data_IF_696331339785
#
_entry.id   IF_696331339785
#
_cell.length_a   1.000
_cell.length_b   1.000
_cell.length_c   1.000
_cell.angle_alpha   90.00
_cell.angle_beta   90.00
_cell.angle_gamma   90.00
#
_symmetry.space_group_name_H-M   'P 1'
#
loop_
_entity.id
_entity.type
_entity.pdbx_description
1 polymer ?
#
# COMPACT_ATOMS: atom_id res chain seq x y z
N UNK A 1 6.09 6.70 -32.60
CA UNK A 1 5.80 5.83 -33.63
C UNK A 1 5.09 6.43 -34.55
N UNK A 2 4.91 6.29 -35.96
CA UNK A 2 4.04 6.86 -36.94
C UNK A 2 2.52 6.01 -36.71
N UNK A 3 2.04 5.34 -35.70
CA UNK A 3 0.94 4.25 -35.71
C UNK A 3 -0.29 4.51 -35.43
N UNK A 4 -1.10 5.44 -36.00
CA UNK A 4 -2.52 6.26 -36.39
C UNK A 4 -3.31 4.93 -36.04
N UNK A 5 -4.47 5.03 -34.66
CA UNK A 5 -5.50 3.80 -34.40
C UNK A 5 -6.82 4.73 -35.47
N UNK A 6 -6.87 4.17 -36.05
CA UNK A 6 -8.49 4.75 -37.05
C UNK A 6 -9.20 3.43 -36.88
N UNK A 7 -10.77 3.79 -37.01
CA UNK A 7 -11.66 2.57 -36.86
C UNK A 7 -11.44 2.19 -38.58
N UNK A 8 -10.84 2.27 -39.33
CA UNK A 8 -10.77 1.80 -41.02
C UNK A 8 -9.35 0.47 -40.90
N UNK A 9 -9.16 0.21 -39.92
CA UNK A 9 -7.98 -0.90 -39.75
C UNK A 9 -8.09 -1.78 -39.91
N UNK A 10 -7.39 -2.64 -41.22
CA UNK A 10 -7.54 -4.07 -40.90
C UNK A 10 -7.42 -4.97 -40.46
N UNK A 11 -7.24 -6.54 -40.21
CA UNK A 11 -7.48 -7.64 -39.22
C UNK A 11 -5.90 -7.89 -39.19
N UNK A 12 -4.77 -7.38 -40.14
CA UNK A 12 -3.41 -7.23 -40.02
C UNK A 12 -2.36 -6.45 -39.63
N UNK A 13 -2.91 -5.01 -39.82
CA UNK A 13 -2.61 -3.55 -38.80
C UNK A 13 -3.15 -3.55 -37.33
N UNK A 14 -4.49 -4.54 -37.19
CA UNK A 14 -4.78 -4.60 -35.55
C UNK A 14 -4.02 -5.45 -34.80
N UNK A 15 -3.46 -6.78 -35.61
CA UNK A 15 -2.54 -7.33 -35.10
C UNK A 15 -1.18 -6.98 -34.45
N UNK A 16 -0.46 -6.06 -35.43
CA UNK A 16 0.60 -5.76 -35.50
C UNK A 16 1.00 -4.41 -34.44
N UNK A 17 -0.18 -4.00 -33.69
CA UNK A 17 -0.02 -3.44 -32.66
C UNK A 17 0.91 -3.70 -31.76
N UNK A 18 2.14 -2.60 -31.28
CA UNK A 18 2.92 -2.98 -30.66
C UNK A 18 2.10 -2.56 -28.61
N UNK A 19 1.44 -1.99 -28.99
CA UNK A 19 0.74 -1.33 -27.71
C UNK A 19 -0.86 -1.93 -28.13
N UNK A 20 -1.23 -3.20 -26.68
CA UNK A 20 -2.74 -3.50 -27.04
C UNK A 20 -3.37 -3.55 -25.20
N UNK A 21 -4.57 -2.31 -25.26
CA UNK A 21 -4.53 -2.00 -24.18
C UNK A 21 -5.62 -3.38 -22.92
N UNK A 22 -6.67 -4.14 -23.93
CA UNK A 22 -7.28 -5.44 -23.67
C UNK A 22 -5.72 -6.19 -22.78
N UNK A 23 -4.67 -6.23 -22.92
CA UNK A 23 -3.63 -7.07 -22.96
C UNK A 23 -2.92 -6.12 -21.33
N UNK A 24 -2.70 -5.20 -21.59
CA UNK A 24 -1.98 -4.44 -20.59
C UNK A 24 -2.68 -3.99 -19.22
N UNK A 25 -4.11 -3.65 -19.63
CA UNK A 25 -5.00 -3.24 -18.71
C UNK A 25 -6.60 -3.21 -18.99
N UNK A 26 -6.44 -4.96 -18.51
CA UNK A 26 -8.05 -5.45 -18.70
C UNK A 26 -8.98 -4.56 -16.91
N UNK A 27 -9.95 -5.31 -17.10
CA UNK A 27 -10.23 -5.05 -15.90
C UNK A 27 -9.66 -6.16 -14.62
N UNK A 28 -9.66 -5.24 -13.57
CA UNK A 28 -9.06 -5.92 -12.53
C UNK A 28 -7.33 -6.46 -12.72
N UNK A 29 -6.61 -5.72 -13.89
CA UNK A 29 -5.22 -5.60 -14.53
C UNK A 29 -4.35 -4.81 -13.27
N UNK A 30 -3.06 -6.48 -12.80
CA UNK A 30 -2.59 -5.31 -11.88
C UNK A 30 -1.06 -5.41 -12.21
N UNK A 31 -0.17 -4.84 -11.12
CA UNK A 31 1.57 -4.72 -11.46
C UNK A 31 1.87 -5.12 -10.52
N UNK A 32 2.75 -6.07 -10.08
CA UNK A 32 3.36 -7.03 -8.60
C UNK A 32 5.02 -6.17 -8.59
N UNK A 33 5.67 -5.95 -8.10
CA UNK A 33 7.08 -5.38 -8.08
C UNK A 33 7.37 -6.72 -6.62
N UNK A 34 8.07 -7.58 -7.26
CA UNK A 34 8.71 -8.49 -5.98
C UNK A 34 10.25 -8.28 -5.87
N UNK A 35 10.66 -7.77 -4.16
CA UNK A 35 11.85 -8.30 -4.24
C UNK A 35 12.41 -9.38 -3.31
N UNK A 36 13.11 -9.96 -4.32
CA UNK A 36 13.89 -11.14 -3.53
C UNK A 36 15.30 -11.24 -3.13
N UNK A 37 15.30 -11.68 -2.49
CA UNK A 37 16.76 -11.76 -1.80
C UNK A 37 16.72 -13.40 -0.56
N UNK A 38 17.68 -14.28 -0.56
CA UNK A 38 17.59 -14.89 -0.35
C UNK A 38 18.50 -15.16 1.38
N UNK A 39 18.80 -14.61 1.74
CA UNK A 39 19.94 -14.07 3.30
C UNK A 39 20.33 -12.88 3.07
N UNK A 40 20.09 -12.39 4.31
CA UNK A 40 20.05 -10.60 4.49
C UNK A 40 21.62 -9.94 4.40
N UNK A 41 22.62 -10.78 3.52
CA UNK A 41 23.90 -10.62 3.29
C UNK A 41 24.27 -11.04 1.60
N UNK A 42 22.91 -11.54 1.46
CA UNK A 42 23.32 -11.54 -0.39
C UNK A 42 22.34 -10.38 -1.08
N UNK A 43 23.23 -10.61 -2.85
CA UNK A 43 22.28 -9.67 -3.37
C UNK A 43 20.80 -9.91 -3.64
N UNK A 44 20.16 -8.67 -3.35
CA UNK A 44 19.29 -8.59 -3.77
C UNK A 44 18.76 -8.68 -5.37
N UNK A 45 17.77 -8.77 -5.78
CA UNK A 45 16.87 -9.08 -7.26
C UNK A 45 15.59 -8.77 -7.48
N UNK A 46 15.13 -7.89 -8.38
CA UNK A 46 13.58 -7.52 -8.29
C UNK A 46 12.97 -8.56 -9.90
N UNK A 47 12.12 -8.94 -9.48
CA UNK A 47 11.42 -9.38 -10.55
C UNK A 47 9.86 -9.01 -10.42
N UNK A 48 9.51 -8.39 -12.11
CA UNK A 48 7.69 -7.63 -12.08
C UNK A 48 6.83 -8.67 -12.71
N UNK A 49 5.89 -8.69 -12.17
CA UNK A 49 4.30 -9.34 -12.58
C UNK A 49 3.54 -8.51 -13.24
N UNK A 50 3.04 -8.63 -14.39
CA UNK A 50 2.16 -7.87 -15.00
C UNK A 50 0.79 -9.13 -14.89
N UNK A 51 -0.33 -8.69 -14.72
CA UNK A 51 -1.34 -9.82 -14.50
C UNK A 51 -0.84 -11.01 -13.80
N UNK A 52 -0.70 -11.42 -13.01
CA UNK A 52 0.18 -12.50 -11.99
C UNK A 52 0.93 -13.51 -13.13
N UNK A 53 1.34 -12.65 -14.15
CA UNK A 53 2.71 -13.32 -15.18
C UNK A 53 3.53 -12.41 -14.98
N UNK A 54 4.99 -13.02 -14.74
CA UNK A 54 6.16 -12.64 -14.38
C UNK A 54 6.62 -12.41 -16.07
N UNK A 55 7.38 -10.88 -16.28
CA UNK A 55 7.80 -9.91 -17.58
C UNK A 55 9.43 -10.51 -17.44
N UNK A 56 10.02 -10.51 -18.75
CA UNK A 56 11.51 -10.16 -19.03
C UNK A 56 11.44 -8.72 -19.52
N UNK A 57 12.71 -8.51 -18.53
CA UNK A 57 12.93 -6.99 -18.23
C UNK A 57 14.05 -7.24 -19.48
N UNK A 58 13.68 -6.04 -20.68
CA UNK A 58 14.34 -5.85 -21.40
C UNK A 58 15.90 -4.78 -21.05
N UNK A 59 15.81 -4.45 -20.37
CA UNK A 59 17.06 -3.37 -20.09
C UNK A 59 17.73 -4.02 -19.14
N UNK A 60 17.67 -5.98 -18.48
CA UNK A 60 18.36 -6.59 -17.95
C UNK A 60 18.20 -7.64 -18.54
N UNK A 61 19.09 -7.88 -20.07
CA UNK A 61 19.16 -8.46 -21.18
C UNK A 61 17.88 -9.74 -21.05
N UNK A 62 17.00 -9.12 -21.30
CA UNK A 62 15.82 -10.24 -21.25
C UNK A 62 15.64 -11.18 -20.17
N UNK A 63 16.29 -10.79 -19.19
CA UNK A 63 15.82 -11.88 -17.96
C UNK A 63 14.62 -11.51 -16.91
N UNK A 64 14.27 -12.97 -16.36
CA UNK A 64 12.99 -12.37 -15.33
C UNK A 64 13.53 -12.14 -14.10
N UNK A 65 14.70 -12.05 -13.66
CA UNK A 65 14.91 -11.38 -12.29
C UNK A 65 16.04 -10.06 -12.50
N UNK A 66 16.31 -9.44 -11.86
CA UNK A 66 16.94 -8.27 -12.35
C UNK A 66 17.85 -7.69 -11.01
N UNK A 67 19.41 -7.62 -11.06
CA UNK A 67 19.86 -6.88 -9.84
C UNK A 67 19.02 -5.53 -9.32
N UNK A 68 19.15 -5.32 -7.89
CA UNK A 68 18.50 -4.14 -7.24
C UNK A 68 18.86 -3.07 -8.05
N UNK A 69 20.58 -3.00 -7.84
CA UNK A 69 21.10 -1.81 -8.50
C UNK A 69 21.02 -1.73 -9.83
N UNK A 70 20.95 -2.73 -10.64
CA UNK A 70 20.54 -2.68 -12.00
C UNK A 70 19.72 -1.70 -12.41
N UNK A 71 18.37 -2.60 -11.35
CA UNK A 71 16.73 -1.33 -11.60
C UNK A 71 17.08 -0.46 -11.22
N UNK A 72 17.73 0.22 -10.26
CA UNK A 72 17.49 1.49 -9.64
C UNK A 72 18.39 2.29 -10.19
N UNK A 73 19.86 1.90 -10.98
CA UNK A 73 20.63 2.68 -12.02
C UNK A 73 19.31 3.07 -13.69
N UNK A 74 18.44 1.62 -14.15
CA UNK A 74 17.77 1.88 -14.83
C UNK A 74 16.86 3.20 -14.71
N UNK A 75 16.27 3.41 -13.33
CA UNK A 75 14.99 3.46 -13.50
C UNK A 75 15.43 5.14 -13.10
N UNK A 76 16.53 5.39 -12.63
CA UNK A 76 17.10 6.62 -12.47
C UNK A 76 17.39 7.60 -13.50
N UNK A 77 17.69 6.52 -14.59
CA UNK A 77 17.98 6.85 -15.92
C UNK A 77 16.90 7.81 -16.62
N UNK A 78 15.77 6.75 -17.24
CA UNK A 78 14.40 7.33 -17.68
C UNK A 78 13.39 7.82 -16.54
N UNK A 79 13.55 7.75 -15.76
CA UNK A 79 12.88 8.76 -14.45
C UNK A 79 13.53 10.27 -15.47
N UNK A 80 13.16 10.48 -15.70
CA UNK A 80 12.74 12.22 -15.88
C UNK A 80 12.42 12.84 -14.83
N UNK A 81 12.85 14.03 -13.94
CA UNK A 81 12.42 14.65 -13.05
C UNK A 81 10.88 15.17 -12.94
N UNK A 82 9.62 13.98 -12.17
CA UNK A 82 8.57 14.55 -12.04
C UNK A 82 8.36 15.55 -11.48
N UNK A 83 8.09 17.00 -11.40
CA UNK A 83 7.92 17.81 -10.87
C UNK A 83 6.55 18.06 -11.10
N UNK A 84 5.69 17.00 -10.09
CA UNK A 84 4.76 17.13 -10.25
C UNK A 84 3.83 18.21 -9.74
N UNK A 85 4.15 19.27 -9.34
CA UNK A 85 3.08 20.54 -9.36
C UNK A 85 3.65 21.60 -10.29
N UNK A 86 4.28 21.19 -11.02
CA UNK A 86 4.77 21.78 -12.38
C UNK A 86 3.78 21.32 -13.41
N UNK A 87 4.43 19.91 -13.59
CA UNK A 87 3.46 19.08 -14.39
C UNK A 87 1.67 19.07 -14.15
N UNK A 88 1.30 19.18 -12.95
CA UNK A 88 0.10 19.51 -13.09
C UNK A 88 -0.59 20.11 -12.71
N UNK A 89 0.12 21.35 -13.51
CA UNK A 89 -0.31 22.87 -13.02
C UNK A 89 -0.55 23.52 -11.98
N UNK A 90 -0.48 22.54 -10.33
CA UNK A 90 -0.82 23.26 -9.66
C UNK A 90 -0.17 24.86 -9.31
N UNK A 91 -0.49 25.49 -9.86
CA UNK A 91 -0.95 26.89 -9.15
C UNK A 91 -1.63 26.69 -8.05
N UNK A 92 -0.70 27.17 -6.85
CA UNK A 92 -1.30 27.20 -5.57
C UNK A 92 -1.91 28.04 -5.54
N UNK A 93 -3.03 27.99 -6.23
CA UNK A 93 -4.35 29.23 -5.51
C UNK A 93 -5.13 28.31 -4.44
N UNK A 94 -4.75 28.05 -3.32
CA UNK A 94 -4.63 28.13 -2.35
C UNK A 94 -4.36 26.56 -1.67
N UNK A 95 -2.73 26.41 -1.33
CA UNK A 95 -2.68 25.90 0.00
C UNK A 95 -3.41 25.99 1.00
N UNK A 96 -5.08 25.87 1.17
CA UNK A 96 -5.22 25.80 2.44
C UNK A 96 -4.85 24.24 3.02
N UNK A 97 -3.75 24.55 3.72
CA UNK A 97 -3.63 23.33 4.59
C UNK A 97 -4.62 22.81 5.61
N UNK A 98 -5.33 22.17 5.28
CA UNK A 98 -6.16 21.35 6.25
C UNK A 98 -5.21 20.94 7.24
N UNK A 99 -5.30 21.99 8.16
CA UNK A 99 -5.15 21.33 9.32
C UNK A 99 -5.79 20.52 9.91
N UNK A 100 -6.09 18.93 9.83
CA UNK A 100 -6.72 18.37 10.69
C UNK A 100 -6.29 18.73 11.83
N UNK A 101 -6.94 19.63 13.06
CA UNK A 101 -7.00 19.55 14.00
C UNK A 101 -7.48 18.11 14.79
N UNK A 102 -6.88 17.57 15.08
CA UNK A 102 -6.95 16.63 15.64
C UNK A 102 -7.61 17.29 17.40
N UNK A 103 -9.12 17.19 17.36
CA UNK A 103 -9.17 17.76 18.53
C UNK A 103 -9.03 16.96 20.10
N UNK A 104 -7.91 16.88 20.80
CA UNK A 104 -7.46 16.74 21.91
C UNK A 104 -8.75 16.29 23.02
N UNK A 105 -10.00 16.79 22.68
CA UNK A 105 -10.75 16.06 23.03
C UNK A 105 -11.20 14.75 23.52
N UNK A 106 -10.95 14.13 22.28
CA UNK A 106 -10.82 12.68 22.41
C UNK A 106 -10.17 11.67 22.95
N UNK A 107 -9.11 12.34 23.43
CA UNK A 107 -8.14 11.73 24.34
C UNK A 107 -8.49 11.88 25.94
N UNK A 108 -9.00 12.71 26.36
CA UNK A 108 -9.45 12.80 27.70
C UNK A 108 -10.49 11.56 28.01
N UNK A 109 -12.06 11.93 26.93
CA UNK A 109 -12.59 10.99 27.20
C UNK A 109 -12.46 9.94 27.33
N UNK A 110 -11.62 9.30 26.64
CA UNK A 110 -10.84 7.64 26.49
C UNK A 110 -10.42 7.22 27.89
N UNK A 111 -9.82 8.30 28.70
CA UNK A 111 -8.74 7.68 29.98
C UNK A 111 -9.68 8.20 30.86
N UNK A 112 -10.94 8.98 31.19
CA UNK A 112 -11.80 8.93 32.33
C UNK A 112 -12.58 7.37 32.26
N UNK A 113 -13.20 7.41 30.73
CA UNK A 113 -13.88 5.95 30.72
C UNK A 113 -13.17 4.67 30.79
N UNK A 114 -11.84 4.21 30.69
CA UNK A 114 -11.19 3.65 30.96
C UNK A 114 -10.80 3.34 32.63
N UNK A 115 -11.02 4.71 33.52
CA UNK A 115 -10.70 4.97 34.88
C UNK A 115 -11.65 4.86 35.31
N UNK A 116 -12.70 4.83 34.90
CA UNK A 116 -14.46 4.32 35.77
C UNK A 116 -14.80 3.00 35.47
N UNK A 117 -14.04 2.38 34.35
CA UNK A 117 -14.29 0.81 34.18
C UNK A 117 -13.52 -0.06 35.11
N UNK A 118 -12.32 0.35 35.17
CA UNK A 118 -11.34 -0.30 36.49
C UNK A 118 -11.80 -0.26 37.80
N UNK A 119 -12.45 0.79 38.00
CA UNK A 119 -12.80 1.27 39.27
C UNK A 119 -14.08 0.02 39.74
N UNK A 120 -14.96 -0.05 38.76
CA UNK A 120 -16.26 -0.91 39.25
C UNK A 120 -16.09 -2.20 38.75
N UNK A 121 -15.03 -2.58 37.67
CA UNK A 121 -14.27 -4.41 38.07
C UNK A 121 -13.85 -4.72 39.39
N UNK A 122 -12.96 -3.59 40.19
CA UNK A 122 -12.48 -3.62 41.35
C UNK A 122 -13.29 -3.63 42.55
N UNK A 123 -14.46 -2.89 42.65
CA UNK A 123 -15.66 -2.89 43.24
C UNK A 123 -16.87 -4.21 43.32
N UNK A 124 -16.90 -4.55 42.30
CA UNK A 124 -17.38 -6.55 42.00
C UNK A 124 -16.81 -6.84 42.25
N UNK A 125 -15.27 -7.44 42.30
CA UNK A 125 -14.55 -8.04 42.85
C UNK A 125 -14.32 -8.67 44.74
N UNK A 126 -14.45 -6.78 45.21
CA UNK A 126 -14.34 -6.64 46.14
C UNK A 126 -16.13 -7.32 47.38
N UNK A 127 -16.93 -7.15 46.33
CA UNK A 127 -18.28 -7.53 46.74
C UNK A 127 -18.29 -8.39 46.54
N UNK A 128 -18.18 -9.64 45.21
CA UNK A 128 -17.96 -10.83 45.44
C UNK A 128 -16.94 -11.62 46.47
N UNK A 129 -15.93 -10.83 46.83
CA UNK A 129 -14.70 -11.67 48.03
C UNK A 129 -15.73 -11.40 49.18
N UNK A 130 -16.28 -10.33 49.29
CA UNK A 130 -17.10 -9.93 50.88
C UNK A 130 -18.26 -11.15 50.94
N UNK A 131 -19.21 -11.44 49.87
CA UNK A 131 -20.14 -11.94 49.71
C UNK A 131 -19.74 -13.24 50.04
N UNK A 132 -18.74 -14.02 49.33
CA UNK A 132 -18.23 -15.06 49.40
C UNK A 132 -17.74 -15.17 50.85
N UNK A 133 -16.97 -14.30 51.47
CA UNK A 133 -16.65 -14.88 53.45
C UNK A 133 -17.99 -14.93 53.73
N UNK A 134 -19.17 -13.75 53.87
CA UNK A 134 -20.02 -13.94 54.83
C UNK A 134 -21.13 -15.15 54.40
N UNK A 135 -20.93 -15.85 52.57
CA UNK A 135 -21.33 -17.33 52.81
C UNK A 135 -20.66 -18.19 53.66
N UNK A 136 -19.35 -18.05 53.77
CA UNK A 136 -19.04 -19.24 54.54
C UNK A 136 -19.09 -19.41 55.79
N UNK A 137 -18.99 -17.53 56.66
CA UNK A 137 -19.55 -17.60 58.30
C UNK A 137 -21.24 -18.04 58.56
N UNK A 138 -21.50 -17.63 57.79
CA UNK A 138 -23.73 -18.29 57.64
C UNK A 138 -23.63 -20.15 57.92
N UNK A 139 -22.59 -20.81 57.48
CA UNK A 139 -22.46 -22.19 57.02
C UNK A 139 -21.42 -23.13 57.89
N UNK A 140 -21.39 -22.27 59.19
CA UNK A 140 -20.77 -23.00 60.63
C UNK A 140 -21.63 -22.67 61.56
#
# INVERSE_FOLDING_TARGET
DDFHLTSAMNQEQIERRQWRMSKLSPYAANIAIHLYRCDKNQRAYIGIFHNEQMIKLPFCGNSWLCSLTSFEKYIAKVHQPCDHQRLCLLNTMGEAKASVRISEKGFIGFCVFSAFMLVGILVLCLWRARFRERTKTLAS
#
